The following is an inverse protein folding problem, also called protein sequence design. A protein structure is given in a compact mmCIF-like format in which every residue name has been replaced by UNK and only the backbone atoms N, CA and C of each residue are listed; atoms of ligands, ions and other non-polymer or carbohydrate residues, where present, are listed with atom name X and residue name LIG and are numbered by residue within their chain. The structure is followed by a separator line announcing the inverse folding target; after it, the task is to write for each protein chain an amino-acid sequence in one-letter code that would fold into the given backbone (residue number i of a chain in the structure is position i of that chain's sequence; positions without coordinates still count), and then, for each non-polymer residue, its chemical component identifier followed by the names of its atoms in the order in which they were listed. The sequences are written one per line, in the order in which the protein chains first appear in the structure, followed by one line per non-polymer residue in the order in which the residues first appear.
data_IF_407604058921
#
_entry.id   IF_407604058921
#
_cell.length_a   1.000
_cell.length_b   1.000
_cell.length_c   1.000
_cell.angle_alpha   90.00
_cell.angle_beta   90.00
_cell.angle_gamma   90.00
#
_symmetry.space_group_name_H-M   'P 1'
#
loop_
_entity.id
_entity.type
_entity.pdbx_description
1 polymer ?
#
# COMPACT_ATOMS: atom_id res chain seq x y z
N UNK A 1 31.85 -38.00 -36.70
CA UNK A 1 31.20 -37.69 -36.32
C UNK A 1 30.79 -36.46 -35.52
N UNK A 2 30.57 -35.30 -36.00
CA UNK A 2 30.57 -34.20 -35.57
C UNK A 2 29.52 -33.53 -35.66
N UNK A 3 27.83 -33.80 -35.54
CA UNK A 3 26.90 -33.19 -36.10
C UNK A 3 25.71 -32.95 -35.26
N UNK A 4 25.77 -33.72 -34.56
CA UNK A 4 24.58 -33.73 -32.93
C UNK A 4 24.41 -32.71 -31.82
N UNK A 5 25.64 -32.48 -31.59
CA UNK A 5 25.65 -31.32 -30.14
C UNK A 5 25.14 -30.15 -30.38
N UNK A 6 25.36 -29.16 -31.67
CA UNK A 6 24.63 -28.12 -31.72
C UNK A 6 22.92 -28.06 -31.64
N UNK A 7 22.27 -28.86 -32.10
CA UNK A 7 20.74 -28.99 -31.86
C UNK A 7 20.47 -28.78 -30.62
N UNK A 8 21.09 -30.00 -29.78
CA UNK A 8 20.33 -30.02 -28.30
C UNK A 8 21.00 -28.86 -27.60
N UNK A 9 22.04 -27.95 -27.81
CA UNK A 9 22.70 -27.02 -27.43
C UNK A 9 21.80 -25.68 -27.85
N UNK A 10 20.92 -25.43 -28.84
CA UNK A 10 19.99 -24.95 -29.45
C UNK A 10 18.91 -24.81 -28.60
N UNK A 11 17.97 -26.09 -28.55
CA UNK A 11 17.15 -26.45 -27.93
C UNK A 11 16.92 -25.71 -26.32
N UNK A 12 18.12 -26.15 -25.32
CA UNK A 12 18.80 -25.80 -24.22
C UNK A 12 18.08 -24.31 -24.24
N UNK A 13 19.19 -23.51 -25.02
CA UNK A 13 18.79 -22.06 -25.03
C UNK A 13 17.74 -21.31 -24.72
N UNK A 14 16.54 -21.78 -26.18
CA UNK A 14 15.01 -21.91 -26.46
C UNK A 14 14.38 -22.33 -25.15
N UNK A 15 14.95 -22.80 -24.24
CA UNK A 15 13.99 -23.61 -23.15
C UNK A 15 14.55 -22.29 -21.95
N UNK A 16 15.27 -22.12 -21.71
CA UNK A 16 15.93 -21.07 -21.28
C UNK A 16 16.02 -20.17 -20.96
N UNK A 17 15.62 -19.29 -22.57
CA UNK A 17 14.77 -18.21 -22.93
C UNK A 17 13.17 -18.33 -22.38
N UNK A 18 12.89 -18.93 -22.86
CA UNK A 18 11.17 -19.60 -23.14
C UNK A 18 10.87 -19.14 -21.37
N UNK A 19 11.73 -19.90 -21.06
CA UNK A 19 11.14 -20.32 -18.70
C UNK A 19 12.03 -18.82 -18.03
N UNK A 20 12.79 -18.28 -18.74
CA UNK A 20 12.99 -16.98 -18.26
C UNK A 20 12.36 -15.81 -18.79
N UNK A 21 11.66 -15.80 -19.78
CA UNK A 21 10.32 -14.90 -20.38
C UNK A 21 8.94 -15.27 -19.15
N UNK A 22 9.24 -16.04 -18.01
CA UNK A 22 8.18 -16.06 -16.78
C UNK A 22 8.82 -16.26 -16.13
N UNK A 23 9.99 -15.28 -16.04
CA UNK A 23 10.81 -14.68 -14.89
C UNK A 23 10.96 -13.10 -15.41
N UNK A 24 9.96 -12.56 -16.31
CA UNK A 24 9.92 -11.29 -16.22
C UNK A 24 8.77 -10.94 -14.80
N UNK A 25 9.21 -10.26 -13.92
CA UNK A 25 8.15 -9.95 -12.75
C UNK A 25 6.44 -10.17 -13.26
N UNK A 26 6.07 -11.25 -12.87
CA UNK A 26 4.29 -10.96 -12.71
C UNK A 26 4.20 -9.71 -11.59
N UNK A 27 4.38 -8.35 -12.89
CA UNK A 27 4.12 -7.35 -11.83
C UNK A 27 2.97 -7.10 -10.89
N UNK A 28 3.40 -6.91 -9.67
CA UNK A 28 2.14 -7.31 -8.33
C UNK A 28 1.30 -5.70 -8.85
N UNK A 29 -0.36 -6.44 -8.95
CA UNK A 29 -1.31 -5.68 -9.46
C UNK A 29 -1.89 -4.85 -8.06
N UNK A 30 -2.65 -3.94 -8.22
CA UNK A 30 -3.41 -3.18 -7.77
C UNK A 30 -4.86 -3.40 -7.70
N UNK A 31 -5.26 -4.46 -8.50
CA UNK A 31 -6.77 -4.51 -8.60
C UNK A 31 -7.33 -5.13 -7.25
N UNK A 32 -6.80 -5.93 -6.67
CA UNK A 32 -7.41 -6.27 -5.28
C UNK A 32 -7.92 -5.21 -4.87
N UNK A 33 -7.10 -4.07 -5.25
CA UNK A 33 -7.12 -2.83 -3.92
C UNK A 33 -7.97 -1.81 -4.70
N UNK A 34 -8.58 -1.41 -5.94
CA UNK A 34 -9.60 -0.82 -6.40
C UNK A 34 -10.99 -1.39 -6.31
N UNK A 35 -10.75 -2.88 -6.13
CA UNK A 35 -12.04 -3.50 -6.11
C UNK A 35 -12.60 -3.15 -4.81
N UNK A 36 -11.20 -3.29 -3.63
CA UNK A 36 -11.15 -2.59 -2.29
C UNK A 36 -12.68 -1.26 -2.72
N UNK A 37 -12.07 -0.79 -2.56
CA UNK A 37 -12.29 0.81 -2.97
C UNK A 37 -13.68 0.96 -3.23
N UNK A 38 -14.27 0.33 -4.87
CA UNK A 38 -15.03 0.78 -5.70
C UNK A 38 -16.37 -0.18 -4.86
N UNK A 39 -16.57 -1.10 -3.84
CA UNK A 39 -17.26 -1.72 -3.02
C UNK A 39 -17.77 -0.50 -1.91
N UNK A 40 -16.05 -0.16 -1.03
CA UNK A 40 -16.75 0.66 -0.28
C UNK A 40 -17.83 2.18 -0.80
N UNK A 41 -16.94 2.67 -1.96
CA UNK A 41 -17.88 3.47 -2.32
C UNK A 41 -19.21 3.20 -2.86
N UNK A 42 -19.58 1.92 -3.20
CA UNK A 42 -20.89 1.63 -3.31
C UNK A 42 -21.74 1.56 -2.02
N UNK A 43 -20.91 1.04 -1.22
CA UNK A 43 -22.22 0.68 -0.04
C UNK A 43 -22.08 1.46 0.91
N UNK A 44 -21.13 2.56 1.17
CA UNK A 44 -21.34 3.43 2.48
C UNK A 44 -20.23 5.01 1.19
N UNK A 45 -20.63 5.65 0.48
CA UNK A 45 -20.27 6.52 0.10
C UNK A 45 -19.94 8.20 0.70
N UNK A 46 -20.71 8.16 1.87
CA UNK A 46 -20.39 9.01 2.50
C UNK A 46 -19.39 8.75 3.30
N UNK A 47 -19.10 7.41 3.86
CA UNK A 47 -17.63 7.64 4.20
C UNK A 47 -16.28 7.34 3.66
N UNK A 48 -16.65 6.87 2.41
CA UNK A 48 -15.92 6.84 1.08
C UNK A 48 -15.31 8.25 0.91
N UNK A 49 -16.29 9.09 0.61
CA UNK A 49 -16.30 10.61 0.48
C UNK A 49 -15.37 11.42 1.27
N UNK A 50 -15.83 11.28 2.77
CA UNK A 50 -14.94 11.45 3.63
C UNK A 50 -13.42 11.35 4.45
N UNK A 51 -13.29 9.83 3.64
CA UNK A 51 -12.04 9.50 4.06
C UNK A 51 -11.09 10.47 2.66
N UNK A 52 -11.49 10.41 1.62
CA UNK A 52 -10.92 11.56 0.61
C UNK A 52 -10.72 12.88 0.48
N UNK A 53 -11.30 13.56 2.16
CA UNK A 53 -11.33 14.74 2.49
C UNK A 53 -10.27 14.82 3.74
N UNK A 54 -10.38 13.72 4.06
CA UNK A 54 -9.29 14.12 5.66
C UNK A 54 -8.12 13.57 4.88
N UNK A 55 -7.97 12.65 3.80
CA UNK A 55 -6.40 12.38 3.11
C UNK A 55 -5.73 13.68 2.30
N UNK A 56 -6.91 14.19 1.54
CA UNK A 56 -6.31 15.74 0.99
C UNK A 56 -6.24 16.51 2.20
N UNK A 57 -6.70 17.01 3.28
CA UNK A 57 -6.58 17.43 4.65
C UNK A 57 -5.18 17.30 4.85
N UNK A 58 -5.02 15.99 5.22
CA UNK A 58 -3.74 15.86 5.92
C UNK A 58 -2.16 16.48 4.66
N UNK A 59 -2.47 15.54 3.39
CA UNK A 59 -1.54 15.71 2.27
C UNK A 59 -1.51 17.73 2.10
N UNK A 60 -2.08 18.10 2.07
CA UNK A 60 -2.51 19.80 1.95
C UNK A 60 -1.41 20.33 3.32
N UNK A 61 -1.72 19.63 4.31
CA UNK A 61 -1.36 19.78 5.80
C UNK A 61 0.25 19.52 5.49
N UNK A 62 0.54 18.61 5.21
CA UNK A 62 2.15 18.45 4.87
C UNK A 62 2.92 18.75 4.04
N UNK A 63 2.41 19.27 3.07
CA UNK A 63 2.78 20.44 2.05
C UNK A 63 2.75 21.86 2.68
N UNK A 64 1.80 22.39 3.63
CA UNK A 64 2.10 23.84 4.49
C UNK A 64 3.31 23.25 5.30
N UNK A 65 3.53 22.41 5.61
CA UNK A 65 4.63 22.75 6.66
C UNK A 65 6.31 22.10 6.11
N UNK A 66 5.88 22.07 4.63
CA UNK A 66 7.38 21.94 3.57
C UNK A 66 7.68 20.59 4.23
N UNK A 67 7.03 19.80 4.73
CA UNK A 67 7.94 17.99 5.17
C UNK A 67 7.32 17.29 3.54
N UNK A 68 6.54 17.68 2.52
CA UNK A 68 6.55 17.91 0.98
C UNK A 68 6.45 18.63 0.40
N UNK A 69 7.29 19.03 -0.48
CA UNK A 69 7.01 19.90 -1.50
C UNK A 69 5.59 19.89 -2.61
N UNK A 70 5.10 19.10 -3.02
CA UNK A 70 3.80 19.46 -3.43
C UNK A 70 3.29 17.79 -3.69
N UNK A 71 2.11 17.79 -4.28
CA UNK A 71 1.03 16.44 -3.70
C UNK A 71 1.37 15.09 -4.92
N UNK A 72 2.80 15.45 -5.66
CA UNK A 72 3.15 14.15 -6.29
C UNK A 72 4.11 13.02 -6.21
N UNK A 73 4.09 11.94 -6.50
CA UNK A 73 4.78 10.87 -6.47
C UNK A 73 6.04 10.72 -5.95
N UNK A 74 7.21 11.94 -7.02
CA UNK A 74 8.44 11.95 -6.24
C UNK A 74 8.82 12.87 -4.92
N UNK A 75 7.46 13.94 -4.63
CA UNK A 75 7.76 14.17 -2.77
C UNK A 75 6.94 13.63 -1.71
N UNK A 76 6.34 12.17 -2.23
CA UNK A 76 6.17 11.73 -1.29
C UNK A 76 6.93 10.43 -1.11
N UNK A 77 8.03 10.09 -2.30
CA UNK A 77 8.79 9.20 -1.95
C UNK A 77 10.02 9.50 -1.52
N UNK A 78 10.57 10.94 -1.68
CA UNK A 78 10.97 11.86 -0.70
C UNK A 78 10.73 11.88 0.55
N UNK A 79 9.81 11.93 1.48
CA UNK A 79 9.08 11.48 2.70
C UNK A 79 9.55 10.21 2.90
N UNK A 80 9.42 9.07 2.09
CA UNK A 80 9.32 7.52 2.66
C UNK A 80 11.00 7.23 2.64
N UNK A 81 11.56 8.20 1.56
CA UNK A 81 13.30 7.73 2.08
C UNK A 81 13.65 8.43 2.84
N UNK A 82 13.06 9.61 3.43
CA UNK A 82 13.66 10.26 4.24
C UNK A 82 13.52 9.51 5.90
N UNK A 83 12.38 9.19 6.18
CA UNK A 83 11.77 7.75 7.53
C UNK A 83 12.56 7.01 7.30
N UNK A 84 12.81 6.27 5.85
CA UNK A 84 13.41 4.90 5.93
C UNK A 84 14.47 4.80 5.82
N UNK A 85 15.55 5.87 6.20
CA UNK A 85 16.53 6.44 6.58
C UNK A 85 17.18 6.48 8.18
N UNK A 86 16.41 7.44 8.51
CA UNK A 86 16.47 8.17 10.30
C UNK A 86 15.07 8.15 10.69
N UNK A 87 15.65 7.06 11.98
CA UNK A 87 14.51 6.20 12.58
C UNK A 87 14.00 7.53 14.03
N UNK A 88 14.86 8.11 13.54
CA UNK A 88 14.86 9.44 14.79
C UNK A 88 14.45 10.78 14.38
N UNK A 89 14.43 10.87 12.90
CA UNK A 89 13.17 12.03 11.90
C UNK A 89 12.18 12.34 12.54
N UNK A 90 11.96 13.78 13.04
CA UNK A 90 10.60 13.75 13.66
C UNK A 90 10.17 14.97 12.43
N UNK A 91 8.62 15.02 12.35
CA UNK A 91 8.35 16.54 11.60
C UNK A 91 7.26 17.38 12.30
N UNK A 92 7.00 18.32 12.39
CA UNK A 92 6.53 19.31 12.90
C UNK A 92 4.91 19.22 12.24
N UNK A 93 4.10 18.68 12.89
CA UNK A 93 2.81 17.77 12.13
C UNK A 93 2.05 18.07 13.59
N UNK A 94 0.93 19.29 13.49
CA UNK A 94 -0.18 19.24 14.49
C UNK A 94 -1.34 18.81 13.42
N UNK A 95 -1.43 17.66 12.72
CA UNK A 95 -2.79 17.58 12.08
C UNK A 95 -2.85 15.82 12.85
N UNK A 96 -3.53 15.37 13.52
CA UNK A 96 -3.98 14.17 13.94
C UNK A 96 -4.73 13.33 13.13
N UNK A 97 -4.09 12.62 12.22
CA UNK A 97 -4.99 11.71 11.27
C UNK A 97 -5.69 10.54 11.69
N UNK A 98 -5.21 9.49 12.89
CA UNK A 98 -5.53 8.62 13.42
C UNK A 98 -7.08 9.19 14.18
N UNK A 99 -7.12 10.41 14.84
CA UNK A 99 -7.96 10.71 15.58
C UNK A 99 -8.96 11.27 14.11
N UNK A 100 -8.84 11.95 13.03
CA UNK A 100 -9.68 12.42 12.00
C UNK A 100 -10.79 11.09 11.52
N UNK A 101 -9.65 10.10 11.35
CA UNK A 101 -10.14 8.66 10.36
C UNK A 101 -11.01 8.28 11.59
N UNK A 102 -10.86 8.20 13.17
CA UNK A 102 -11.37 7.36 14.31
C UNK A 102 -12.71 7.82 14.18
N UNK A 103 -13.00 9.51 14.64
CA UNK A 103 -13.82 10.16 14.10
C UNK A 103 -15.05 10.35 12.65
N UNK A 104 -14.42 9.84 11.84
CA UNK A 104 -15.45 9.65 10.79
C UNK A 104 -16.46 8.26 10.80
N UNK A 105 -15.06 7.67 11.20
CA UNK A 105 -15.94 6.13 11.33
C UNK A 105 -17.11 6.03 12.52
N UNK A 106 -16.63 6.88 13.79
CA UNK A 106 -17.77 6.92 14.56
C UNK A 106 -18.98 7.54 14.44
N UNK A 107 -18.72 8.74 13.78
CA UNK A 107 -19.98 9.65 13.43
C UNK A 107 -20.42 9.21 12.40
N UNK A 108 -20.22 8.33 11.42
CA UNK A 108 -20.95 7.56 10.43
C UNK A 108 -21.16 6.06 11.19
N UNK A 109 -21.12 5.63 12.25
CA UNK A 109 -21.30 4.48 12.60
C UNK A 109 -20.63 3.02 11.50
N UNK A 110 -19.82 4.06 10.78
CA UNK A 110 -18.93 2.51 9.72
C UNK A 110 -18.25 1.33 10.80
N UNK A 111 -18.55 0.25 10.28
CA UNK A 111 -18.03 -1.03 10.92
C UNK A 111 -16.91 -1.70 10.32
N UNK A 112 -16.24 -1.44 8.95
CA UNK A 112 -15.43 -2.03 8.18
C UNK A 112 -15.99 -2.27 6.93
N UNK A 113 -15.29 -2.78 6.02
CA UNK A 113 -16.13 -3.49 4.75
C UNK A 113 -17.15 -4.70 4.86
N UNK A 114 -18.63 -4.91 4.28
CA UNK A 114 -19.06 -5.47 4.20
C UNK A 114 -18.60 -7.51 4.46
N UNK A 115 -19.01 -8.47 4.89
CA UNK A 115 -18.52 -10.21 4.29
C UNK A 115 -18.74 -9.61 2.97
N UNK A 116 -19.97 -9.22 2.22
CA UNK A 116 -20.16 -9.60 0.87
C UNK A 116 -18.87 -8.89 0.21
N UNK A 117 -18.77 -7.57 0.56
CA UNK A 117 -17.56 -7.26 -0.21
C UNK A 117 -16.59 -8.05 -0.16
N UNK A 118 -16.03 -8.55 0.77
CA UNK A 118 -14.87 -9.89 1.39
C UNK A 118 -15.00 -10.57 0.09
N UNK A 119 -16.57 -10.82 0.34
CA UNK A 119 -16.61 -12.66 -0.36
C UNK A 119 -16.46 -12.24 -1.90
N UNK A 120 -17.14 -10.95 -2.30
CA UNK A 120 -17.02 -10.61 -3.89
C UNK A 120 -14.96 -10.50 -4.16
N UNK A 121 -14.18 -10.50 -3.31
CA UNK A 121 -13.17 -10.34 -3.44
C UNK A 121 -11.92 -11.79 -2.73
N UNK A 122 -12.66 -13.06 -2.38
CA UNK A 122 -11.84 -14.35 -2.58
C UNK A 122 -10.87 -14.33 -3.39
N UNK A 123 -11.84 -14.00 -4.78
CA UNK A 123 -11.21 -14.20 -6.01
C UNK A 123 -9.54 -13.52 -6.19
N UNK A 124 -9.34 -12.96 -5.06
CA UNK A 124 -8.15 -11.81 -5.65
C UNK A 124 -7.36 -12.21 -4.63
N UNK A 125 -7.64 -12.66 -3.02
CA UNK A 125 -6.79 -13.05 -2.45
C UNK A 125 -6.13 -14.35 -3.12
N UNK A 126 -6.80 -14.81 -3.76
CA UNK A 126 -5.78 -16.55 -4.16
C UNK A 126 -4.86 -15.41 -5.08
N UNK A 127 -4.98 -14.22 -5.84
CA UNK A 127 -3.74 -13.72 -6.72
C UNK A 127 -2.72 -13.18 -5.69
N UNK A 128 -1.37 -14.12 -5.44
CA UNK A 128 0.05 -14.12 -5.01
C UNK A 128 0.60 -12.86 -5.24
N UNK A 129 0.01 -11.93 -6.37
CA UNK A 129 0.84 -11.10 -6.88
C UNK A 129 -0.44 -9.65 -6.68
N UNK A 130 -0.87 -9.57 -5.39
CA UNK A 130 -1.64 -8.19 -4.77
C UNK A 130 -0.27 -7.73 -4.34
N UNK A 131 0.15 -6.43 -4.69
CA UNK A 131 0.72 -5.69 -3.62
C UNK A 131 0.47 -5.64 -2.33
N UNK A 132 -0.87 -5.52 -2.14
CA UNK A 132 -1.35 -5.38 -0.61
C UNK A 132 -0.86 -6.54 0.14
N UNK A 133 -1.07 -8.03 -0.78
CA UNK A 133 -0.79 -9.39 -0.47
C UNK A 133 0.88 -9.34 -0.26
N UNK A 134 1.67 -8.76 -0.53
CA UNK A 134 2.99 -8.82 -0.83
C UNK A 134 3.53 -7.86 0.44
N UNK A 135 2.66 -6.96 0.65
CA UNK A 135 3.26 -6.30 1.80
C UNK A 135 2.79 -6.91 2.91
N UNK A 136 1.48 -7.45 3.29
CA UNK A 136 0.98 -8.40 4.24
C UNK A 136 2.02 -9.24 4.45
N UNK A 137 2.61 -10.00 3.35
CA UNK A 137 3.64 -11.15 3.64
C UNK A 137 5.08 -10.94 4.12
N UNK A 138 5.30 -9.69 3.58
CA UNK A 138 6.86 -8.78 4.35
C UNK A 138 6.23 -8.62 5.27
N UNK A 139 5.39 -7.76 6.50
CA UNK A 139 5.45 -7.77 7.38
C UNK A 139 5.07 -9.10 8.24
N UNK A 140 4.41 -9.96 7.86
CA UNK A 140 4.04 -11.25 8.92
C UNK A 140 5.94 -12.16 8.81
N UNK A 141 6.45 -12.09 7.79
CA UNK A 141 8.13 -11.89 7.48
C UNK A 141 8.58 -11.61 8.36
N UNK A 142 8.53 -10.46 8.91
CA UNK A 142 9.23 -9.55 9.86
C UNK A 142 8.78 -9.83 11.40
N UNK A 143 7.38 -9.95 11.51
CA UNK A 143 7.17 -10.47 13.01
C UNK A 143 7.57 -12.12 13.26
N UNK A 144 7.35 -13.00 12.62
CA UNK A 144 8.33 -14.25 12.47
C UNK A 144 9.67 -14.57 13.13
N UNK A 145 10.62 -13.44 12.90
CA UNK A 145 11.83 -13.22 12.73
C UNK A 145 11.89 -12.05 14.37
N UNK A 146 10.86 -11.90 15.18
CA UNK A 146 10.77 -11.03 15.84
C UNK A 146 11.28 -9.69 16.11
N UNK A 147 11.18 -8.99 14.44
CA UNK A 147 11.52 -8.00 14.39
C UNK A 147 10.13 -6.78 14.61
N UNK A 148 10.60 -5.94 15.43
CA UNK A 148 9.81 -4.80 15.66
C UNK A 148 9.17 -3.97 14.52
N UNK A 149 7.86 -3.89 13.93
CA UNK A 149 7.14 -3.24 13.01
C UNK A 149 6.83 -1.60 13.30
N UNK A 150 8.20 -0.77 12.43
CA UNK A 150 7.43 0.68 12.99
C UNK A 150 7.82 1.50 12.00
N UNK A 151 7.63 3.09 11.71
CA UNK A 151 7.62 3.76 11.05
C UNK A 151 8.23 3.81 9.75
N UNK A 152 9.74 3.19 10.04
CA UNK A 152 10.91 2.97 9.11
C UNK A 152 10.92 1.91 8.26
N UNK A 153 10.57 0.83 9.07
CA UNK A 153 10.63 -0.68 8.53
C UNK A 153 8.84 -0.11 7.61
N UNK A 154 7.82 0.39 7.91
CA UNK A 154 7.32 0.49 7.33
C UNK A 154 7.29 1.40 5.38
N UNK A 155 8.43 2.53 5.92
CA UNK A 155 8.55 3.53 5.00
C UNK A 155 9.17 2.46 3.99
N UNK A 156 10.24 1.52 4.52
CA UNK A 156 10.79 0.50 3.80
C UNK A 156 10.41 -0.44 2.71
N UNK A 157 9.28 -0.85 3.19
CA UNK A 157 8.19 -1.69 2.37
C UNK A 157 7.46 -1.06 1.39
N UNK A 158 7.06 0.13 1.99
CA UNK A 158 6.43 0.58 1.13
C UNK A 158 7.18 1.41 -0.40
N UNK A 159 8.33 1.36 0.12
CA UNK A 159 9.08 1.92 -1.41
C UNK A 159 9.40 0.76 -2.55
N UNK A 160 9.54 -0.85 -2.06
CA UNK A 160 10.11 -2.19 -2.43
C UNK A 160 8.79 -2.33 -2.83
N UNK A 161 7.40 -2.23 -2.66
CA UNK A 161 6.06 -2.79 -3.23
C UNK A 161 5.59 -2.15 -4.16
N UNK A 162 5.78 -0.70 -4.44
CA UNK A 162 4.87 0.40 -4.71
C UNK A 162 5.77 1.47 -5.76
N UNK A 163 5.09 1.69 -6.97
CA UNK A 163 5.50 2.34 -7.71
C UNK A 163 4.87 3.63 -8.24
N UNK A 164 5.45 4.68 -9.17
CA UNK A 164 4.75 5.92 -9.80
C UNK A 164 3.18 5.65 -10.39
N UNK A 165 3.09 4.16 -11.13
CA UNK A 165 1.74 3.97 -11.33
C UNK A 165 0.60 3.59 -10.13
N UNK A 166 0.70 3.54 -9.40
CA UNK A 166 0.34 3.25 -8.12
C UNK A 166 -0.39 4.42 -7.64
N UNK A 167 0.16 5.12 -8.28
CA UNK A 167 0.43 6.75 -7.26
C UNK A 167 -1.11 7.49 -8.36
N UNK A 168 -2.23 8.15 -7.99
CA UNK A 168 -3.14 9.02 -8.42
C UNK A 168 -3.60 9.87 -7.85
N UNK A 169 -3.60 11.25 -7.99
CA UNK A 169 -3.92 12.37 -7.36
C UNK A 169 -5.52 12.58 -7.29
N UNK A 170 -6.07 13.03 -6.45
CA UNK A 170 -6.03 13.91 -5.16
C UNK A 170 -5.60 12.68 -4.02
N UNK A 171 -5.71 11.37 -4.30
CA UNK A 171 -5.77 10.70 -2.99
C UNK A 171 -4.37 9.33 -3.76
N UNK A 172 -3.09 9.56 -3.80
CA UNK A 172 -2.60 8.79 -3.70
C UNK A 172 -2.66 7.17 -4.16
N UNK A 173 -3.58 6.44 -5.07
CA UNK A 173 -4.40 5.66 -4.95
C UNK A 173 -4.36 4.85 -3.58
N UNK A 174 -4.96 5.82 -2.39
CA UNK A 174 -4.74 5.37 -1.30
C UNK A 174 -5.71 4.68 -0.21
N UNK A 175 -6.71 3.60 -1.03
CA UNK A 175 -7.02 2.73 -0.47
C UNK A 175 -7.06 1.75 0.11
N UNK A 176 -5.08 1.18 0.00
CA UNK A 176 -4.60 0.28 0.42
C UNK A 176 -3.12 0.71 0.74
N UNK A 177 -2.78 1.48 0.23
CA UNK A 177 -1.46 2.77 0.95
C UNK A 177 -2.10 2.83 2.19
N UNK A 178 -1.61 2.18 3.24
CA UNK A 178 -1.44 2.56 4.84
C UNK A 178 -1.03 3.90 4.71
N UNK A 179 -1.56 4.98 4.95
CA UNK A 179 -0.48 6.29 5.06
C UNK A 179 0.62 6.06 6.25
N UNK A 180 1.61 6.75 5.84
CA UNK A 180 2.60 6.96 7.00
C UNK A 180 2.04 7.93 7.42
N UNK A 181 2.03 8.14 8.71
CA UNK A 181 1.58 9.55 9.50
C UNK A 181 3.84 9.61 9.83
N UNK A 182 4.48 10.20 9.38
CA UNK A 182 6.19 9.89 9.56
C UNK A 182 6.05 10.55 11.10
N UNK A 183 5.64 10.90 11.82
CA UNK A 183 6.17 10.95 13.33
C UNK A 183 5.43 9.50 14.16
N UNK A 184 4.23 8.92 13.92
CA UNK A 184 3.99 7.83 14.33
C UNK A 184 4.29 6.01 13.95
N UNK A 185 4.14 5.08 14.92
CA UNK A 185 4.64 3.82 14.48
C UNK A 185 3.24 3.39 13.78
N UNK A 186 2.30 4.31 14.41
CA UNK A 186 0.93 3.96 13.90
C UNK A 186 0.87 3.75 12.42
N UNK A 187 0.28 2.81 11.96
CA UNK A 187 -0.20 2.33 10.57
C UNK A 187 -1.51 2.57 10.16
N UNK A 188 -1.42 4.18 9.42
CA UNK A 188 -2.80 4.35 8.88
C UNK A 188 -3.33 3.62 7.90
N UNK A 189 -4.67 2.61 8.41
CA UNK A 189 -5.11 1.81 7.47
C UNK A 189 -6.62 2.78 7.40
N UNK A 190 -6.83 2.60 5.71
CA UNK A 190 -7.64 3.74 5.50
C UNK A 190 -9.64 3.12 5.58
N UNK A 191 -9.41 1.87 5.74
CA UNK A 191 -10.51 1.45 6.18
C UNK A 191 -10.94 1.35 8.01
N UNK A 192 -10.57 2.17 8.80
CA UNK A 192 -10.68 2.19 10.08
C UNK A 192 -12.25 2.08 10.35
N UNK A 193 -12.80 1.51 10.77
CA UNK A 193 -13.95 0.84 11.50
C UNK A 193 -14.13 0.97 13.00
N UNK A 194 -14.73 1.72 13.39
CA UNK A 194 -15.63 1.93 14.71
C UNK A 194 -14.27 0.70 15.25
N UNK A 195 -14.11 1.40 15.95
CA UNK A 195 -13.31 0.10 17.31
C UNK A 195 -14.12 -0.69 17.78
N UNK A 196 -14.06 -2.05 17.74
CA UNK A 196 -15.17 -3.12 18.51
C UNK A 196 -15.23 -2.13 20.05
N UNK A 197 -15.75 -1.84 20.73
CA UNK A 197 -15.43 -1.60 21.90
C UNK A 197 -14.87 -3.03 23.02
N UNK A 198 -13.44 -2.50 23.45
CA UNK A 198 -12.91 -4.01 24.35
C UNK A 198 -14.27 -4.41 25.56
#
# INVERSE_FOLDING_TARGET
MRKFMKIHILICIIYGFLFNINAYSQMSSNKFELELEKGIEQENPQYYNGLKTILKEFQEHLISKGIIENSDYKSYVGLLNEVSLDKHKEYKIDFNIEDSLQNLAKRLNYKGPSPEILAKRVKYFNETHSKSFLFNQKVSKLARENKEFNRFIYASILLEIYDENDFVLPMVKLNFFRLLDPNSDFVVTTYVGKGYPE
#
